data_IF_010377594030
#
_entry.id   IF_010377594030
#
_cell.length_a   1.000
_cell.length_b   1.000
_cell.length_c   1.000
_cell.angle_alpha   90.00
_cell.angle_beta   90.00
_cell.angle_gamma   90.00
#
_symmetry.space_group_name_H-M   'P 1'
#
loop_
_entity.id
_entity.type
_entity.pdbx_description
1 polymer ?
#
# COMPACT_ATOMS: atom_id res chain seq x y z
N UNK A 1 -8.97 -42.63 30.61
CA UNK A 1 -10.01 -41.32 30.32
C UNK A 1 -8.83 -40.79 29.49
N UNK A 2 -9.89 -40.72 28.00
CA UNK A 2 -8.82 -39.90 26.77
C UNK A 2 -9.52 -38.78 26.79
N UNK A 3 -8.98 -37.73 25.88
CA UNK A 3 -9.01 -36.71 25.95
C UNK A 3 -9.85 -36.12 24.59
N UNK A 4 -11.02 -35.98 24.75
CA UNK A 4 -11.44 -35.70 23.19
C UNK A 4 -11.03 -34.53 22.38
N UNK A 5 -9.50 -33.97 22.92
CA UNK A 5 -9.45 -33.28 21.94
C UNK A 5 -7.88 -33.54 21.31
N UNK A 6 -8.37 -34.58 20.34
CA UNK A 6 -6.77 -34.75 19.63
C UNK A 6 -6.87 -33.33 18.43
N UNK A 7 -5.56 -32.34 18.14
CA UNK A 7 -5.30 -31.81 17.52
C UNK A 7 -5.48 -31.67 15.83
N UNK A 8 -5.98 -32.69 15.48
CA UNK A 8 -6.37 -33.35 14.35
C UNK A 8 -7.81 -32.73 14.01
N UNK A 9 -8.53 -32.61 15.15
CA UNK A 9 -9.81 -32.71 15.27
C UNK A 9 -9.94 -30.87 14.90
N UNK A 10 -9.18 -30.21 15.74
CA UNK A 10 -9.11 -28.65 15.37
C UNK A 10 -9.03 -28.03 14.00
N UNK A 11 -7.69 -28.84 13.45
CA UNK A 11 -7.20 -28.46 12.21
C UNK A 11 -8.30 -28.98 10.90
N UNK A 12 -8.99 -29.79 11.23
CA UNK A 12 -10.34 -30.37 10.45
C UNK A 12 -11.30 -29.54 10.69
N UNK A 13 -11.79 -29.22 11.42
CA UNK A 13 -13.03 -27.90 12.08
C UNK A 13 -12.37 -26.96 11.52
N UNK A 14 -10.97 -26.45 11.43
CA UNK A 14 -10.81 -25.17 10.54
C UNK A 14 -10.82 -24.92 9.22
N UNK A 15 -10.39 -25.88 8.72
CA UNK A 15 -10.12 -26.23 7.33
C UNK A 15 -11.54 -26.38 6.70
N UNK A 16 -12.68 -27.27 7.42
CA UNK A 16 -14.47 -27.31 6.84
C UNK A 16 -14.65 -26.47 7.04
N UNK A 17 -14.95 -25.31 8.49
CA UNK A 17 -15.17 -24.00 8.52
C UNK A 17 -14.94 -22.85 7.72
N UNK A 18 -13.13 -22.97 7.56
CA UNK A 18 -12.89 -21.71 6.78
C UNK A 18 -12.32 -21.70 5.28
N UNK A 19 -12.16 -23.01 5.23
CA UNK A 19 -11.46 -22.79 4.04
C UNK A 19 -12.70 -23.88 2.28
N UNK A 20 -13.19 -24.65 3.15
CA UNK A 20 -14.17 -25.04 2.30
C UNK A 20 -14.92 -24.27 1.28
N UNK A 21 -15.54 -23.21 1.48
CA UNK A 21 -15.92 -22.16 0.54
C UNK A 21 -15.01 -21.60 -0.20
N UNK A 22 -13.97 -21.31 0.22
CA UNK A 22 -12.71 -20.54 -0.78
C UNK A 22 -12.07 -22.33 -1.39
N UNK A 23 -12.47 -22.90 -1.82
CA UNK A 23 -12.30 -23.81 -2.83
C UNK A 23 -13.27 -23.32 -4.05
N UNK A 24 -12.89 -22.57 -5.07
CA UNK A 24 -14.08 -22.41 -6.24
C UNK A 24 -13.68 -23.82 -7.19
N UNK A 25 -14.83 -24.54 -7.11
CA UNK A 25 -15.20 -25.17 -7.65
C UNK A 25 -15.12 -25.17 -9.43
N UNK A 26 -14.43 -25.53 -9.82
CA UNK A 26 -13.82 -25.44 -11.52
C UNK A 26 -15.07 -25.66 -12.49
N UNK A 27 -16.07 -24.36 -12.68
CA UNK A 27 -17.12 -24.05 -13.25
C UNK A 27 -17.99 -22.68 -13.40
N UNK A 28 -17.74 -22.01 -12.09
CA UNK A 28 -18.23 -20.88 -12.07
C UNK A 28 -17.51 -19.38 -12.14
N UNK A 29 -16.54 -19.52 -13.46
CA UNK A 29 -16.24 -18.25 -13.76
C UNK A 29 -17.60 -17.32 -14.61
N UNK A 30 -18.73 -17.08 -13.60
CA UNK A 30 -19.90 -16.19 -14.67
C UNK A 30 -20.62 -16.12 -13.38
N UNK A 31 -20.27 -15.82 -12.08
CA UNK A 31 -21.44 -15.38 -10.99
C UNK A 31 -21.34 -13.81 -10.78
N UNK A 32 -22.36 -13.11 -11.49
CA UNK A 32 -22.28 -11.51 -11.56
C UNK A 32 -23.02 -11.73 -10.20
N UNK A 33 -22.39 -11.11 -9.14
CA UNK A 33 -23.15 -10.36 -7.98
C UNK A 33 -24.11 -9.16 -8.26
N UNK A 34 -25.68 -9.70 -8.04
CA UNK A 34 -26.45 -9.32 -8.67
C UNK A 34 -26.61 -7.98 -7.96
N UNK A 35 -26.49 -6.67 -8.83
CA UNK A 35 -26.22 -5.66 -8.56
C UNK A 35 -27.65 -4.77 -8.77
N UNK A 36 -28.37 -5.59 -7.89
CA UNK A 36 -29.69 -4.59 -7.85
C UNK A 36 -29.92 -4.43 -6.60
N UNK A 37 -29.82 -4.50 -5.41
CA UNK A 37 -30.19 -4.09 -4.09
C UNK A 37 -29.07 -3.08 -3.42
N UNK A 38 -27.70 -3.29 -4.10
CA UNK A 38 -26.67 -1.96 -3.25
C UNK A 38 -26.54 -0.53 -3.82
N UNK A 39 -27.23 -0.63 -5.30
CA UNK A 39 -27.43 0.61 -5.78
C UNK A 39 -27.97 1.73 -4.94
N UNK A 40 -28.60 2.06 -3.74
CA UNK A 40 -29.48 2.82 -2.97
C UNK A 40 -28.61 3.41 -2.28
N UNK A 41 -27.91 2.36 -1.55
CA UNK A 41 -26.67 2.88 -0.25
C UNK A 41 -25.59 3.73 -0.79
N UNK A 42 -24.84 2.79 -2.33
CA UNK A 42 -23.34 3.47 -2.83
C UNK A 42 -23.93 4.66 -3.59
N UNK A 43 -24.94 5.20 -4.18
CA UNK A 43 -25.29 6.42 -4.70
C UNK A 43 -25.70 7.35 -3.88
N UNK A 44 -26.22 7.13 -2.77
CA UNK A 44 -26.26 7.95 -1.63
C UNK A 44 -25.12 8.57 -0.74
N UNK A 45 -23.92 7.42 -1.03
CA UNK A 45 -22.56 8.00 -0.67
C UNK A 45 -21.87 8.45 -1.48
N UNK A 46 -22.05 8.48 -2.58
CA UNK A 46 -21.16 8.88 -3.92
C UNK A 46 -22.06 10.47 -4.01
N UNK A 47 -22.93 10.60 -3.84
CA UNK A 47 -23.55 11.79 -3.88
C UNK A 47 -23.66 12.87 -2.78
N UNK A 48 -22.88 12.12 -1.77
CA UNK A 48 -22.53 13.21 -0.50
C UNK A 48 -21.08 13.21 -0.85
N UNK A 49 -20.17 12.06 -1.07
CA UNK A 49 -18.82 12.20 -1.11
C UNK A 49 -18.22 13.04 -2.27
N UNK A 50 -18.94 12.75 -3.48
CA UNK A 50 -18.69 13.48 -5.39
C UNK A 50 -18.24 14.83 -4.85
N UNK A 51 -19.13 15.86 -4.17
CA UNK A 51 -18.51 16.84 -4.49
C UNK A 51 -17.31 17.21 -3.30
N UNK A 52 -17.23 16.66 -1.97
CA UNK A 52 -15.99 16.70 -1.68
C UNK A 52 -14.65 16.61 -2.35
N UNK A 53 -14.69 15.07 -3.08
CA UNK A 53 -13.80 14.45 -3.60
C UNK A 53 -13.64 15.18 -4.49
N UNK A 54 -14.31 15.68 -5.69
CA UNK A 54 -14.45 16.76 -6.82
C UNK A 54 -13.45 18.02 -6.04
N UNK A 55 -13.90 18.74 -4.96
CA UNK A 55 -13.00 19.59 -4.59
C UNK A 55 -11.61 19.18 -4.09
N UNK A 56 -11.53 18.33 -4.14
CA UNK A 56 -10.36 17.99 -3.40
C UNK A 56 -9.38 17.67 -4.85
N UNK A 57 -9.98 16.27 -5.92
CA UNK A 57 -9.54 16.51 -6.89
C UNK A 57 -9.19 17.68 -7.61
N UNK A 58 -9.92 18.76 -7.61
CA UNK A 58 -9.23 20.25 -8.81
C UNK A 58 -8.10 20.65 -7.71
N UNK A 59 -8.06 20.79 -6.57
CA UNK A 59 -6.72 21.27 -5.80
C UNK A 59 -5.87 20.66 -5.79
N UNK A 60 -5.84 19.00 -5.54
CA UNK A 60 -4.45 18.47 -5.69
C UNK A 60 -4.33 18.00 -7.14
N UNK A 61 -5.29 17.65 -8.20
CA UNK A 61 -4.37 17.53 -9.17
C UNK A 61 -4.69 19.00 -10.40
N UNK A 62 -5.03 20.35 -9.84
CA UNK A 62 -4.29 21.29 -10.66
C UNK A 62 -3.46 20.88 -11.20
N UNK A 63 -3.04 21.11 -12.06
CA UNK A 63 -1.19 21.00 -12.97
C UNK A 63 -1.48 22.04 -13.95
N UNK A 64 0.26 22.28 -14.12
CA UNK A 64 0.47 23.00 -15.67
C UNK A 64 0.95 21.87 -16.40
N UNK A 65 0.26 22.42 -17.89
CA UNK A 65 0.96 21.66 -19.28
C UNK A 65 2.41 22.11 -19.46
N UNK A 66 2.83 20.97 -19.40
CA UNK A 66 4.62 21.15 -19.64
C UNK A 66 5.04 21.09 -21.08
N UNK A 67 4.52 19.93 -21.93
CA UNK A 67 4.29 19.47 -23.38
C UNK A 67 2.90 19.39 -23.84
N UNK A 68 2.41 19.29 -25.03
CA UNK A 68 1.25 18.99 -25.92
C UNK A 68 0.41 17.95 -25.40
N UNK A 69 -0.09 18.30 -24.60
CA UNK A 69 -1.06 17.09 -23.50
C UNK A 69 -0.44 16.36 -22.85
N UNK A 70 0.48 16.81 -21.67
CA UNK A 70 1.28 16.15 -20.45
C UNK A 70 0.75 17.17 -19.14
N UNK A 71 -0.53 16.81 -18.53
CA UNK A 71 -0.07 17.79 -17.47
C UNK A 71 0.36 17.04 -16.22
N UNK A 72 1.27 17.46 -15.43
CA UNK A 72 1.87 17.66 -14.61
C UNK A 72 1.21 18.32 -12.94
N UNK A 73 0.40 17.28 -12.39
CA UNK A 73 -0.31 17.86 -11.30
C UNK A 73 0.78 18.88 -10.41
N UNK A 74 0.28 19.79 -9.66
CA UNK A 74 1.12 20.84 -8.59
C UNK A 74 1.37 19.87 -7.44
N UNK A 75 1.27 19.06 -6.93
CA UNK A 75 0.98 17.98 -5.92
C UNK A 75 2.16 17.47 -6.01
N UNK A 76 2.40 16.89 -7.18
CA UNK A 76 3.77 15.82 -8.04
C UNK A 76 4.92 16.53 -7.88
N UNK A 77 4.72 17.93 -8.33
CA UNK A 77 5.62 18.88 -8.26
C UNK A 77 6.14 19.29 -6.93
N UNK A 78 5.67 20.16 -6.30
CA UNK A 78 5.03 19.71 -4.70
C UNK A 78 6.18 18.81 -3.93
N UNK A 79 5.95 17.82 -4.44
CA UNK A 79 6.64 16.14 -3.51
C UNK A 79 7.36 16.06 -4.12
N UNK A 80 8.07 16.32 -5.53
CA UNK A 80 9.22 15.85 -6.01
C UNK A 80 10.10 17.42 -5.67
N UNK A 81 9.52 18.53 -5.47
CA UNK A 81 10.48 19.90 -5.62
C UNK A 81 11.08 19.86 -3.79
N UNK A 82 10.22 19.00 -2.42
CA UNK A 82 10.42 19.15 -1.09
C UNK A 82 11.36 18.05 -1.47
N UNK A 83 11.27 16.50 -2.19
CA UNK A 83 12.07 15.39 -1.70
C UNK A 83 13.63 15.92 -2.18
N UNK A 84 13.71 16.46 -3.29
CA UNK A 84 15.01 17.36 -3.90
C UNK A 84 15.61 17.74 -3.02
N UNK A 85 14.63 19.19 -2.39
CA UNK A 85 15.40 19.97 -1.54
C UNK A 85 15.82 18.83 -0.42
N UNK A 86 14.78 18.59 0.32
CA UNK A 86 15.69 17.37 1.62
C UNK A 86 16.38 16.89 1.40
N UNK A 87 16.38 16.06 0.21
CA UNK A 87 17.21 15.28 -0.35
C UNK A 87 19.23 16.13 -0.73
N UNK A 88 18.91 17.29 -0.80
CA UNK A 88 20.21 18.18 -1.00
C UNK A 88 20.56 18.79 0.44
N UNK A 89 19.58 19.08 1.19
CA UNK A 89 19.73 19.54 2.49
C UNK A 89 20.13 18.40 3.43
N UNK A 90 20.31 17.30 3.67
CA UNK A 90 20.33 16.38 4.22
C UNK A 90 21.81 15.98 3.57
N UNK A 91 21.95 16.41 2.55
CA UNK A 91 23.63 15.57 2.08
C UNK A 91 23.19 14.27 1.26
N UNK A 92 22.42 13.51 1.04
CA UNK A 92 22.31 12.39 0.53
C UNK A 92 22.03 11.18 1.79
N UNK A 93 21.51 11.58 2.88
CA UNK A 93 21.44 10.96 3.81
C UNK A 93 20.48 9.77 3.70
N UNK A 94 19.43 9.65 2.68
CA UNK A 94 18.82 8.45 2.28
C UNK A 94 19.67 7.29 1.35
N UNK A 95 21.12 7.73 1.21
CA UNK A 95 22.02 6.57 0.47
C UNK A 95 23.10 6.39 1.51
N UNK A 96 23.50 7.56 2.28
CA UNK A 96 24.66 7.33 3.02
C UNK A 96 24.22 6.81 4.60
N UNK A 97 23.29 6.94 5.07
CA UNK A 97 22.13 6.48 6.51
C UNK A 97 21.99 4.81 6.18
N UNK A 98 21.74 4.13 4.82
CA UNK A 98 21.13 3.33 4.92
C UNK A 98 21.89 1.89 5.68
N UNK A 99 23.21 2.15 5.86
CA UNK A 99 23.78 0.93 6.13
C UNK A 99 23.71 1.01 7.80
N UNK A 100 23.93 2.28 8.45
CA UNK A 100 23.72 2.39 10.08
C UNK A 100 22.04 2.07 10.23
N UNK A 101 21.27 2.28 9.32
CA UNK A 101 19.45 2.24 9.73
C UNK A 101 19.90 0.69 9.76
N UNK A 102 19.88 0.22 8.98
CA UNK A 102 19.81 -1.45 8.71
C UNK A 102 20.82 -1.93 10.09
N UNK A 103 22.26 -1.60 10.32
CA UNK A 103 22.67 -2.19 11.64
C UNK A 103 21.52 -1.87 12.79
N UNK A 104 21.15 -0.79 12.88
CA UNK A 104 20.15 -0.50 13.96
C UNK A 104 18.84 -1.47 13.95
N UNK A 105 18.15 -1.52 12.86
CA UNK A 105 16.86 -2.31 12.54
C UNK A 105 17.31 -3.72 13.00
N UNK A 106 18.22 -4.12 12.92
CA UNK A 106 19.59 -5.76 13.82
C UNK A 106 19.56 -5.74 14.74
N UNK A 107 19.19 -4.41 15.07
CA UNK A 107 19.24 -4.61 17.06
C UNK A 107 20.83 -4.60 17.62
N UNK A 108 21.74 -4.02 16.22
CA UNK A 108 23.08 -4.10 16.61
C UNK A 108 23.24 -2.92 17.62
N UNK A 109 22.53 -1.97 17.91
CA UNK A 109 22.68 -0.62 18.71
C UNK A 109 21.47 -0.44 19.56
N UNK A 110 20.69 -1.53 20.36
CA UNK A 110 19.52 -1.12 21.57
C UNK A 110 20.29 -1.52 22.69
N UNK A 111 20.43 -0.69 23.50
CA UNK A 111 20.79 -0.16 24.88
C UNK A 111 19.88 -1.43 25.85
N UNK A 112 20.53 -1.86 27.06
CA UNK A 112 19.71 -3.23 27.76
C UNK A 112 18.57 -2.42 28.44
N UNK A 113 18.75 -1.22 28.58
CA UNK A 113 17.67 -0.41 29.51
C UNK A 113 16.55 0.47 28.63
N UNK A 114 16.85 0.54 27.34
CA UNK A 114 16.33 1.31 26.07
C UNK A 114 14.66 1.35 26.35
N UNK A 115 13.82 2.45 26.59
CA UNK A 115 12.91 2.41 26.92
C UNK A 115 12.32 1.98 25.53
N UNK A 116 11.33 1.20 25.18
CA UNK A 116 10.29 0.04 24.14
C UNK A 116 9.35 -0.75 24.30
N UNK A 117 8.33 -0.54 24.31
CA UNK A 117 7.67 -1.77 23.99
C UNK A 117 7.60 -2.74 22.92
N UNK A 118 8.46 -2.61 21.89
CA UNK A 118 8.60 -3.11 20.96
C UNK A 118 9.96 -3.20 20.15
N UNK A 119 10.47 -4.45 19.49
CA UNK A 119 11.68 -4.20 19.03
C UNK A 119 11.63 -3.08 17.54
N UNK A 120 13.18 -2.42 17.31
CA UNK A 120 13.32 -1.60 16.19
C UNK A 120 13.21 -2.29 14.77
N UNK A 121 13.18 -3.94 14.61
CA UNK A 121 12.72 -4.61 13.87
C UNK A 121 11.13 -4.80 13.69
N UNK A 122 10.26 -4.91 14.75
CA UNK A 122 9.07 -4.99 14.86
C UNK A 122 8.34 -3.74 14.33
N UNK A 123 8.99 -2.85 14.48
CA UNK A 123 8.49 -1.04 14.28
C UNK A 123 8.88 -1.06 12.58
N UNK A 124 9.85 -1.41 11.89
CA UNK A 124 10.22 -1.46 11.06
C UNK A 124 9.49 -2.20 10.09
N UNK A 125 8.73 -3.65 10.74
CA UNK A 125 8.01 -4.61 9.87
C UNK A 125 6.66 -3.69 9.82
N UNK A 126 6.10 -3.38 10.86
CA UNK A 126 4.43 -2.43 10.93
C UNK A 126 4.47 -1.68 10.01
N UNK A 127 5.83 -0.83 9.55
CA UNK A 127 5.58 0.73 8.73
C UNK A 127 6.07 0.17 7.94
N UNK A 128 6.70 -1.22 7.22
CA UNK A 128 6.84 -1.38 5.63
C UNK A 128 5.47 -2.19 5.81
N UNK A 129 4.94 -2.58 6.81
CA UNK A 129 3.19 -3.21 6.17
C UNK A 129 2.38 -2.49 5.82
N UNK A 130 2.72 -1.26 5.98
CA UNK A 130 1.56 -0.11 5.75
C UNK A 130 1.79 0.49 4.36
N UNK A 131 3.25 0.64 3.99
CA UNK A 131 3.89 1.25 2.82
C UNK A 131 3.56 -0.10 1.79
N UNK A 132 3.91 -1.43 1.95
CA UNK A 132 4.08 -2.48 0.64
C UNK A 132 2.59 -2.95 0.99
N UNK A 133 1.13 -2.41 0.50
CA UNK A 133 -0.04 -3.30 0.15
C UNK A 133 0.05 -3.24 -1.04
N UNK A 134 -1.35 -3.91 -1.77
CA UNK A 134 -2.24 -4.32 -2.45
C UNK A 134 -2.17 -2.90 -4.25
N UNK A 135 -2.36 -1.86 -2.95
CA UNK A 135 -1.88 -0.61 -3.65
C UNK A 135 -0.99 -0.04 -4.36
N UNK A 136 0.10 -0.84 -3.87
CA UNK A 136 2.18 -0.93 -4.55
C UNK A 136 1.36 -1.37 -5.74
N UNK A 137 1.48 -2.38 -5.43
CA UNK A 137 1.48 -3.73 -6.74
C UNK A 137 0.45 -3.27 -7.63
N UNK A 138 -1.03 -2.70 -7.52
CA UNK A 138 -1.90 -2.41 -8.80
C UNK A 138 -1.10 -1.11 -9.41
N UNK A 139 -0.83 -0.17 -8.50
CA UNK A 139 -0.16 0.79 -8.83
C UNK A 139 0.89 0.82 -9.81
N UNK A 140 1.54 -0.06 -9.42
CA UNK A 140 3.06 0.21 -10.57
C UNK A 140 2.32 -0.60 -11.64
N UNK A 141 1.31 -2.16 -11.76
CA UNK A 141 0.86 -2.80 -12.83
C UNK A 141 0.27 -1.29 -13.83
N UNK A 142 -0.82 -0.61 -13.11
CA UNK A 142 -1.21 0.96 -14.16
C UNK A 142 -0.07 1.81 -14.70
N UNK A 143 1.11 1.90 -13.82
CA UNK A 143 1.88 3.01 -14.20
C UNK A 143 2.67 2.09 -15.56
N UNK A 144 2.66 1.14 -15.40
CA UNK A 144 3.71 0.57 -16.64
C UNK A 144 2.94 0.23 -17.65
N UNK A 145 1.62 0.09 -17.60
CA UNK A 145 0.56 0.09 -18.40
C UNK A 145 0.28 0.82 -19.04
N UNK A 146 0.43 2.46 -18.26
CA UNK A 146 0.21 3.37 -19.23
C UNK A 146 1.25 4.18 -19.29
N UNK A 147 2.32 4.06 -18.67
CA UNK A 147 3.71 4.83 -18.92
C UNK A 147 4.45 3.97 -19.81
N UNK A 148 4.87 2.82 -20.29
CA UNK A 148 5.81 2.20 -20.77
C UNK A 148 6.88 1.71 -20.17
N UNK A 149 7.71 0.69 -20.53
CA UNK A 149 8.61 0.40 -20.03
C UNK A 149 9.62 1.02 -18.81
N UNK A 150 9.23 2.63 -19.27
CA UNK A 150 10.38 3.64 -18.62
C UNK A 150 9.79 4.08 -17.41
N UNK A 151 8.31 3.87 -16.92
CA UNK A 151 7.65 3.99 -15.50
C UNK A 151 8.78 3.54 -14.46
N UNK A 152 8.95 2.51 -14.80
CA UNK A 152 9.84 1.29 -13.63
C UNK A 152 11.41 2.29 -13.40
N UNK A 153 11.93 2.58 -14.23
CA UNK A 153 12.93 3.77 -13.98
C UNK A 153 12.73 4.61 -13.04
N UNK A 154 11.93 5.31 -13.32
CA UNK A 154 10.92 6.49 -12.69
C UNK A 154 11.10 6.00 -11.15
N UNK A 155 10.53 5.12 -11.09
CA UNK A 155 9.47 4.70 -9.92
C UNK A 155 11.12 4.39 -9.02
N UNK A 156 12.28 3.80 -9.42
CA UNK A 156 13.24 3.07 -8.61
C UNK A 156 13.87 4.36 -8.23
N UNK A 157 14.23 5.69 -9.19
CA UNK A 157 14.97 6.69 -8.83
C UNK A 157 14.13 7.55 -7.58
N UNK A 158 13.00 7.66 -7.99
CA UNK A 158 11.99 8.53 -6.85
C UNK A 158 11.58 7.81 -5.04
N UNK A 159 11.97 6.63 -5.70
CA UNK A 159 11.66 5.96 -4.22
C UNK A 159 12.60 5.46 -3.41
#
# INVERSE_FOLDING_TARGET
MKNPFSASAFTSLFFGLFLAPLLPSSSTLAEEVPAAAEKGLATRIDETIAPIAKAFDKVVFSGFEVTDGVVLPVVLVLLGATAIFLTLYFKFINLRGFGIALRTARGKYTPHDAPGEITHFQALSAALSATVGLGNIGGVAVAVGVGGPGATFWMVLMG
#
